data_IF_476044390012
#
_entry.id   IF_476044390012
#
_cell.length_a   1.000
_cell.length_b   1.000
_cell.length_c   1.000
_cell.angle_alpha   90.00
_cell.angle_beta   90.00
_cell.angle_gamma   90.00
#
_symmetry.space_group_name_H-M   'P 1'
#
loop_
_entity.id
_entity.type
_entity.pdbx_description
1 polymer ?
#
# COMPACT_ATOMS: atom_id res chain seq x y z
N UNK A 1 -7.33 18.88 -6.44
CA UNK A 1 -8.15 18.82 -5.11
C UNK A 1 -7.71 17.77 -3.92
N UNK A 2 -8.40 16.56 -4.76
CA UNK A 2 -8.41 14.92 -4.36
C UNK A 2 -6.91 14.67 -4.18
N UNK A 3 -5.65 15.08 -4.81
CA UNK A 3 -4.68 14.65 -4.42
C UNK A 3 -4.30 15.25 -2.86
N UNK A 4 -4.58 16.47 -2.22
CA UNK A 4 -4.50 16.78 -0.98
C UNK A 4 -5.45 16.05 -0.19
N UNK A 5 -6.85 16.04 -0.74
CA UNK A 5 -6.97 14.75 0.54
C UNK A 5 -6.85 13.74 0.65
N UNK A 6 -5.88 13.22 -0.32
CA UNK A 6 -5.25 11.96 0.21
C UNK A 6 -4.07 11.83 0.65
N UNK A 7 -3.33 13.06 0.18
CA UNK A 7 -2.08 13.52 1.12
C UNK A 7 -2.17 13.69 3.04
N UNK A 8 -3.62 14.30 2.73
CA UNK A 8 -3.97 14.66 4.42
C UNK A 8 -4.36 13.26 4.80
N UNK A 9 -5.06 12.07 4.78
CA UNK A 9 -5.55 11.16 4.81
C UNK A 9 -4.61 10.46 5.22
N UNK A 10 -3.31 10.50 4.31
CA UNK A 10 -2.36 9.44 4.40
C UNK A 10 -1.16 10.40 5.44
N UNK A 11 -1.09 11.25 5.80
CA UNK A 11 -0.40 12.12 6.61
C UNK A 11 -1.03 11.32 8.14
N UNK A 12 -2.32 10.68 8.29
CA UNK A 12 -2.33 10.80 9.30
C UNK A 12 -2.71 9.32 10.03
N UNK A 13 -2.89 8.47 8.27
CA UNK A 13 -2.14 6.78 8.23
C UNK A 13 -1.51 6.79 9.67
N UNK A 14 -1.98 5.54 10.63
CA UNK A 14 -0.73 4.74 11.25
C UNK A 14 -0.68 3.77 10.71
N UNK A 15 0.64 2.84 11.47
CA UNK A 15 1.25 1.64 11.52
C UNK A 15 -0.09 0.58 11.78
N UNK A 16 -1.01 0.97 13.00
CA UNK A 16 -1.98 0.26 13.36
C UNK A 16 -2.98 -0.27 12.25
N UNK A 17 -3.54 0.74 11.16
CA UNK A 17 -4.54 0.89 10.51
C UNK A 17 -3.93 0.55 9.44
N UNK A 18 -2.69 0.33 8.71
CA UNK A 18 -1.82 -0.61 8.07
C UNK A 18 -2.19 -2.17 8.48
N UNK A 19 -2.05 -2.06 9.40
CA UNK A 19 -2.02 -4.16 10.26
C UNK A 19 -3.47 -4.41 10.19
N UNK A 20 -4.28 -3.38 10.72
CA UNK A 20 -5.83 -4.01 10.70
C UNK A 20 -6.33 -3.85 9.35
N UNK A 21 -6.10 -3.31 8.46
CA UNK A 21 -6.30 -3.51 6.83
C UNK A 21 -5.97 -4.71 6.61
N UNK A 22 -4.50 -4.84 6.67
CA UNK A 22 -3.97 -6.23 6.09
C UNK A 22 -4.34 -7.61 6.82
N UNK A 23 -4.48 -7.65 8.15
CA UNK A 23 -5.31 -8.46 8.73
C UNK A 23 -6.74 -8.76 8.34
N UNK A 24 -7.96 -7.85 8.25
CA UNK A 24 -9.09 -7.65 7.14
C UNK A 24 -8.96 -8.49 6.20
N UNK A 25 -8.02 -8.00 5.54
CA UNK A 25 -7.66 -9.15 4.26
C UNK A 25 -7.06 -10.28 4.38
N UNK A 26 -7.44 -11.20 5.51
CA UNK A 26 -6.28 -12.35 5.71
C UNK A 26 -4.60 -12.38 5.38
N UNK A 27 -4.27 -11.06 5.70
CA UNK A 27 -2.56 -10.72 5.27
C UNK A 27 -2.26 -10.19 6.41
N UNK A 28 -1.10 -11.64 7.22
CA UNK A 28 -0.52 -11.33 8.72
C UNK A 28 1.17 -11.19 7.97
N UNK A 29 0.90 -9.63 8.17
CA UNK A 29 2.24 -8.91 8.11
C UNK A 29 3.78 -9.33 9.89
N UNK A 30 4.54 -9.80 9.38
CA UNK A 30 5.89 -9.26 10.07
C UNK A 30 6.14 -7.94 10.67
N UNK A 31 6.73 -7.54 11.86
CA UNK A 31 7.07 -6.17 12.15
C UNK A 31 7.72 -5.48 11.26
N UNK A 32 8.62 -6.08 10.43
CA UNK A 32 9.50 -5.91 9.41
C UNK A 32 8.74 -5.28 8.31
N UNK A 33 7.95 -5.80 8.15
CA UNK A 33 6.83 -6.10 6.61
C UNK A 33 6.07 -4.80 6.62
N UNK A 34 5.17 -5.20 8.18
CA UNK A 34 4.48 -4.12 8.56
C UNK A 34 5.11 -2.58 8.56
N UNK A 35 6.45 -2.32 8.69
CA UNK A 35 6.95 -1.09 8.70
C UNK A 35 7.51 -0.55 7.47
N UNK A 36 7.88 -1.51 6.28
CA UNK A 36 8.11 -1.66 5.09
C UNK A 36 7.27 -0.89 4.37
N UNK A 37 5.75 -1.64 4.63
CA UNK A 37 4.49 -1.14 3.91
C UNK A 37 4.45 0.12 4.49
N UNK A 38 4.61 0.44 5.73
CA UNK A 38 4.13 1.92 6.27
C UNK A 38 4.73 2.71 5.55
N UNK A 39 6.23 2.67 5.45
CA UNK A 39 7.33 3.75 4.84
C UNK A 39 6.75 3.79 3.13
N UNK A 40 6.51 2.41 2.20
CA UNK A 40 5.91 3.17 1.49
C UNK A 40 5.20 3.75 0.64
N UNK A 41 3.90 3.29 1.83
CA UNK A 41 2.45 4.19 1.74
C UNK A 41 2.33 5.77 1.93
N UNK A 42 3.88 5.98 3.09
CA UNK A 42 3.70 7.27 3.62
C UNK A 42 4.62 8.24 2.26
N UNK A 43 5.74 7.51 1.57
CA UNK A 43 6.79 7.95 1.00
C UNK A 43 6.14 7.99 -0.89
N UNK A 44 5.66 7.28 -0.77
CA UNK A 44 5.68 6.55 -2.46
C UNK A 44 4.24 6.78 -2.97
N UNK A 45 3.32 7.37 -2.00
CA UNK A 45 2.07 7.12 -2.40
C UNK A 45 1.65 7.53 -3.61
N UNK A 46 2.29 8.76 -4.23
CA UNK A 46 1.96 9.52 -5.38
C UNK A 46 2.31 8.62 -6.49
N UNK A 47 3.27 8.14 -6.57
CA UNK A 47 3.88 6.97 -7.33
C UNK A 47 2.83 6.01 -7.65
N UNK A 48 2.63 5.40 -6.38
CA UNK A 48 1.34 4.18 -6.40
C UNK A 48 0.41 4.43 -6.62
N UNK A 49 -0.60 5.80 -6.73
CA UNK A 49 -1.77 5.81 -7.04
C UNK A 49 -1.64 6.45 -9.11
N UNK A 50 -0.55 7.26 -8.99
CA UNK A 50 -0.45 8.25 -10.23
C UNK A 50 0.55 8.07 -11.07
N UNK A 51 1.48 6.98 -10.53
CA UNK A 51 2.99 6.58 -11.44
C UNK A 51 2.71 5.19 -11.86
N UNK A 52 4.15 4.91 -11.63
CA UNK A 52 4.67 3.42 -12.25
C UNK A 52 4.58 2.48 -10.76
N UNK A 53 3.31 1.97 -10.58
CA UNK A 53 3.54 1.20 -8.95
C UNK A 53 4.32 0.07 -9.13
N UNK A 54 4.59 -0.09 -10.28
CA UNK A 54 5.13 -1.96 -10.79
C UNK A 54 6.56 -1.59 -10.00
N UNK A 55 7.51 -0.09 -10.56
CA UNK A 55 8.69 0.23 -9.96
C UNK A 55 8.90 0.07 -8.40
N UNK A 56 7.63 0.53 -7.56
CA UNK A 56 7.81 0.17 -6.05
C UNK A 56 8.04 -1.05 -5.52
N UNK A 57 6.80 -1.47 -6.20
CA UNK A 57 6.32 -2.75 -6.08
C UNK A 57 7.59 -3.91 -6.29
N UNK A 58 9.04 -3.98 -7.32
CA UNK A 58 10.23 -4.62 -7.90
C UNK A 58 11.16 -3.63 -7.02
N UNK A 59 10.93 -2.51 -5.68
CA UNK A 59 11.76 -2.18 -4.98
C UNK A 59 11.98 -2.85 -3.85
N UNK A 60 10.30 -3.45 -3.40
CA UNK A 60 10.39 -3.55 -2.16
C UNK A 60 9.77 -5.20 -2.01
N UNK A 61 9.98 -6.06 -3.50
CA UNK A 61 10.13 -7.28 -3.36
C UNK A 61 10.89 -8.06 -2.39
N UNK A 62 12.23 -7.80 -2.11
CA UNK A 62 12.65 -8.82 -1.14
C UNK A 62 12.75 -8.71 0.23
N UNK A 63 12.07 -7.91 0.22
CA UNK A 63 11.37 -6.98 1.99
C UNK A 63 10.40 -7.39 2.17
N UNK A 64 9.37 -8.36 1.69
CA UNK A 64 8.30 -8.97 1.70
C UNK A 64 8.16 -10.49 1.33
N UNK A 65 7.71 -10.94 2.20
CA UNK A 65 7.62 -12.83 2.47
C UNK A 65 6.94 -12.87 0.84
N UNK A 66 7.04 -13.62 -0.37
CA UNK A 66 6.39 -13.89 -1.38
C UNK A 66 4.97 -14.02 -1.66
N UNK A 67 4.56 -14.78 -0.34
CA UNK A 67 3.07 -15.08 -0.18
C UNK A 67 2.46 -13.72 0.12
N UNK A 68 2.85 -13.37 0.71
CA UNK A 68 2.26 -11.50 1.50
C UNK A 68 2.26 -10.72 0.63
N UNK A 69 3.32 -10.66 -0.53
CA UNK A 69 3.64 -9.97 -1.57
C UNK A 69 2.94 -10.40 -2.41
N UNK A 70 2.30 -11.22 -3.03
CA UNK A 70 1.07 -11.84 -3.85
C UNK A 70 0.16 -11.47 -3.67
N UNK A 71 -0.11 -11.20 -2.57
CA UNK A 71 -1.85 -10.98 -1.91
C UNK A 71 -1.85 -9.58 -1.83
N UNK A 72 -0.73 -8.94 -1.32
CA UNK A 72 -0.80 -7.03 -1.33
C UNK A 72 -0.94 -7.08 -2.96
N UNK A 73 -0.40 -7.40 -4.00
CA UNK A 73 -0.29 -7.13 -5.35
C UNK A 73 -1.32 -7.31 -5.68
N UNK A 74 -2.24 -8.26 -5.17
CA UNK A 74 -3.52 -8.77 -6.60
C UNK A 74 -4.76 -7.86 -5.64
N UNK A 75 -4.63 -7.36 -4.08
CA UNK A 75 -5.12 -6.57 -3.28
C UNK A 75 -4.82 -4.90 -4.06
N UNK A 76 -3.85 -4.44 -3.96
CA UNK A 76 -3.55 -2.75 -4.45
C UNK A 76 -4.22 -3.20 -6.26
N UNK A 77 -3.99 -4.24 -7.07
CA UNK A 77 -4.60 -3.72 -8.06
C UNK A 77 -6.05 -3.89 -8.35
N UNK A 78 -6.63 -4.77 -7.32
CA UNK A 78 -8.26 -5.14 -7.45
C UNK A 78 -8.42 -3.47 -6.65
N UNK A 79 -8.05 -2.45 -5.81
CA UNK A 79 -8.51 -1.43 -5.28
C UNK A 79 -8.35 -0.57 -6.34
N UNK A 80 -6.86 -0.28 -7.44
CA UNK A 80 -6.49 0.24 -7.85
C UNK A 80 -7.92 0.57 -9.48
N UNK A 81 -8.23 -0.73 -9.78
CA UNK A 81 -8.92 -0.71 -10.77
C UNK A 81 -10.69 -0.27 -10.41
N UNK A 82 -11.04 -0.62 -8.85
CA UNK A 82 -11.77 0.04 -8.36
C UNK A 82 -12.49 1.05 -8.09
N UNK A 83 -11.18 1.78 -8.14
CA UNK A 83 -11.53 3.70 -7.77
C UNK A 83 -10.94 4.37 -8.43
N UNK A 84 -10.43 3.98 -9.82
CA UNK A 84 -9.73 4.43 -10.73
C UNK A 84 -10.36 5.60 -11.70
N UNK A 85 -11.52 5.25 -11.59
CA UNK A 85 -12.33 5.95 -12.10
C UNK A 85 -13.15 7.39 -10.99
N UNK A 86 -12.30 7.40 -9.69
CA UNK A 86 -12.70 8.50 -8.99
C UNK A 86 -11.24 9.10 -8.74
N UNK A 87 -10.52 9.03 -9.62
CA UNK A 87 -8.67 9.62 -8.89
C UNK A 87 -8.22 10.20 -10.49
#
# INVERSE_FOLDING_TARGET
MIQNLIKEHISKLTKEDINKFALDNNIKLTDNELNSIYEITKNDWYELIYGDSSIIFSNHRSKIKEENYLKIEELFYFFKKKYQRFL
#
